data_IF_650921372183
#
_entry.id   IF_650921372183
#
_cell.length_a   1.000
_cell.length_b   1.000
_cell.length_c   1.000
_cell.angle_alpha   90.00
_cell.angle_beta   90.00
_cell.angle_gamma   90.00
#
_symmetry.space_group_name_H-M   'P 1'
#
loop_
_entity.id
_entity.type
_entity.pdbx_description
1 polymer ?
#
# COMPACT_ATOMS: atom_id res chain seq x y z
N UNK A 1 46.94 25.03 -46.11
CA UNK A 1 47.27 23.36 -45.00
C UNK A 1 45.58 23.04 -44.88
N UNK A 2 45.29 22.01 -45.55
CA UNK A 2 43.88 21.17 -44.94
C UNK A 2 44.35 19.95 -44.14
N UNK A 3 43.75 21.01 -43.22
CA UNK A 3 43.31 19.97 -41.84
C UNK A 3 42.35 19.15 -41.93
N UNK A 4 42.82 17.66 -41.97
CA UNK A 4 41.40 16.45 -41.72
C UNK A 4 40.67 16.59 -40.61
N UNK A 5 39.32 16.63 -41.03
CA UNK A 5 38.35 17.12 -39.90
C UNK A 5 38.70 15.98 -38.96
N UNK A 6 38.83 16.33 -37.52
CA UNK A 6 38.56 15.61 -36.20
C UNK A 6 37.42 15.44 -36.01
N UNK A 7 37.16 13.63 -35.93
CA UNK A 7 36.12 12.71 -35.56
C UNK A 7 36.28 12.88 -34.20
N UNK A 8 35.42 13.63 -33.63
CA UNK A 8 35.32 13.28 -32.02
C UNK A 8 33.93 12.68 -32.03
N UNK A 9 34.32 11.46 -31.64
CA UNK A 9 33.21 10.56 -31.21
C UNK A 9 33.36 11.07 -29.46
N UNK A 10 32.43 12.38 -28.76
CA UNK A 10 31.76 12.26 -27.86
C UNK A 10 30.59 11.53 -27.51
N UNK A 11 31.05 10.04 -26.47
CA UNK A 11 30.36 9.47 -26.35
C UNK A 11 29.79 9.93 -24.84
N UNK A 12 28.59 10.80 -24.97
CA UNK A 12 27.50 11.26 -23.77
C UNK A 12 26.66 9.75 -23.58
N UNK A 13 27.43 9.40 -22.53
CA UNK A 13 26.72 8.42 -21.61
C UNK A 13 25.70 9.37 -21.27
N UNK A 14 24.18 9.30 -21.28
CA UNK A 14 23.13 9.96 -20.94
C UNK A 14 22.71 9.35 -19.86
N UNK A 15 23.60 9.73 -18.66
CA UNK A 15 23.57 9.70 -17.17
C UNK A 15 22.14 10.58 -16.85
N UNK A 16 21.16 9.98 -16.89
CA UNK A 16 20.08 9.98 -15.75
C UNK A 16 18.69 8.97 -16.67
N UNK A 17 18.92 7.34 -16.11
CA UNK A 17 18.65 6.49 -15.80
C UNK A 17 17.08 7.24 -15.06
N UNK A 18 16.14 7.31 -15.89
CA UNK A 18 15.09 8.24 -14.90
C UNK A 18 14.59 7.03 -13.72
N UNK A 19 14.10 7.16 -12.82
CA UNK A 19 13.79 6.47 -11.44
C UNK A 19 12.81 5.54 -12.33
N UNK A 20 12.93 4.15 -11.73
CA UNK A 20 12.18 3.15 -11.92
C UNK A 20 10.98 3.39 -11.49
N UNK A 21 9.85 3.98 -11.74
CA UNK A 21 8.90 3.97 -11.17
C UNK A 21 8.44 2.42 -10.55
N UNK A 22 7.65 2.01 -9.23
CA UNK A 22 6.59 0.71 -9.40
C UNK A 22 5.51 0.88 -9.71
N UNK A 23 4.77 -0.39 -9.74
CA UNK A 23 3.64 -0.92 -10.14
C UNK A 23 2.55 -0.75 -8.59
N UNK A 24 1.64 0.43 -8.63
CA UNK A 24 1.13 0.88 -7.14
C UNK A 24 -0.51 0.11 -7.84
N UNK A 25 -1.09 -0.11 -6.59
CA UNK A 25 -2.59 -0.52 -6.55
C UNK A 25 -2.99 -2.10 -6.72
N UNK A 26 -1.89 -2.53 -5.90
CA UNK A 26 -2.25 -4.45 -6.62
C UNK A 26 -2.69 -4.68 -4.94
N UNK A 27 -3.83 -5.23 -5.03
CA UNK A 27 -4.19 -5.94 -3.38
C UNK A 27 -4.00 -7.47 -3.03
N UNK A 28 -3.79 -7.89 -2.23
CA UNK A 28 -3.25 -9.47 -1.95
C UNK A 28 -4.47 -9.43 -1.32
N UNK A 29 -5.25 -10.80 -1.54
CA UNK A 29 -6.29 -11.41 -0.66
C UNK A 29 -6.04 -12.68 -0.49
N UNK A 30 -6.22 -13.36 0.95
CA UNK A 30 -6.50 -14.80 1.10
C UNK A 30 -8.01 -14.98 1.96
N UNK A 31 -8.32 -15.96 0.93
CA UNK A 31 -9.44 -16.67 1.10
C UNK A 31 -9.82 -17.93 1.06
N UNK A 32 -10.26 -18.78 2.23
CA UNK A 32 -10.54 -20.18 2.39
C UNK A 32 -11.74 -20.78 2.10
N UNK A 33 -11.19 -22.01 0.88
CA UNK A 33 -12.43 -21.67 -0.48
C UNK A 33 -11.77 -23.65 -0.36
N UNK A 34 -12.39 -24.45 -0.83
CA UNK A 34 -12.25 -25.57 -0.79
C UNK A 34 -13.23 -26.23 -2.52
N UNK A 35 -13.37 -24.99 -3.36
CA UNK A 35 -14.41 -25.15 -4.48
C UNK A 35 -13.16 -25.66 -5.26
N UNK A 36 -11.81 -25.87 -5.15
CA UNK A 36 -10.90 -26.04 -6.69
C UNK A 36 -9.55 -26.06 -6.29
N UNK A 37 -8.80 -26.87 -6.93
CA UNK A 37 -7.22 -26.89 -6.12
C UNK A 37 -6.56 -25.84 -7.07
N UNK A 38 -6.89 -24.50 -7.41
CA UNK A 38 -5.75 -24.17 -7.59
C UNK A 38 -5.40 -22.75 -6.74
N UNK A 39 -4.51 -22.93 -6.05
CA UNK A 39 -4.06 -21.83 -4.69
C UNK A 39 -3.62 -20.85 -5.15
N UNK A 40 -3.51 -20.08 -6.59
CA UNK A 40 -3.43 -18.59 -6.71
C UNK A 40 -3.87 -17.96 -8.17
N UNK A 41 -5.26 -16.87 -8.07
CA UNK A 41 -5.79 -16.32 -8.86
C UNK A 41 -4.72 -14.72 -9.17
N UNK A 42 -5.14 -14.72 -10.27
CA UNK A 42 -4.96 -12.70 -10.16
C UNK A 42 -6.00 -12.19 -11.35
N UNK A 43 -6.73 -10.86 -11.28
CA UNK A 43 -7.86 -10.76 -11.20
C UNK A 43 -7.70 -9.23 -12.04
N UNK A 44 -7.89 -8.77 -12.54
CA UNK A 44 -7.46 -6.97 -13.09
C UNK A 44 -9.07 -6.39 -13.05
N UNK A 45 -9.63 -7.51 -13.18
CA UNK A 45 -11.75 -6.83 -12.95
C UNK A 45 -12.52 -7.34 -11.98
N UNK A 46 -13.56 -7.19 -11.69
CA UNK A 46 -14.61 -7.74 -11.17
C UNK A 46 -15.26 -8.74 -12.11
N UNK A 47 -15.51 -8.56 -13.53
CA UNK A 47 -15.96 -9.42 -14.57
C UNK A 47 -14.68 -11.13 -14.89
N UNK A 48 -13.71 -11.16 -14.32
CA UNK A 48 -12.88 -12.24 -14.65
C UNK A 48 -13.01 -12.90 -13.65
N UNK A 49 -13.28 -13.03 -12.50
CA UNK A 49 -14.00 -13.51 -11.28
C UNK A 49 -15.46 -14.41 -11.47
N UNK A 50 -15.29 -16.03 -11.41
CA UNK A 50 -15.97 -16.49 -12.47
C UNK A 50 -16.71 -17.45 -11.26
N UNK A 51 -17.74 -17.62 -10.56
CA UNK A 51 -18.97 -18.30 -9.22
C UNK A 51 -18.08 -19.32 -9.13
N UNK A 52 -18.30 -20.29 -10.62
CA UNK A 52 -17.68 -21.87 -10.77
C UNK A 52 -16.00 -21.77 -10.01
N UNK A 53 -15.51 -21.02 -9.28
CA UNK A 53 -13.92 -21.28 -9.07
C UNK A 53 -13.90 -20.94 -7.42
N UNK A 54 -14.84 -20.52 -7.14
CA UNK A 54 -15.72 -19.81 -5.48
C UNK A 54 -17.08 -20.29 -5.04
N UNK A 55 -16.87 -20.48 -3.73
CA UNK A 55 -18.08 -20.95 -3.26
C UNK A 55 -18.61 -19.74 -3.02
N UNK A 56 -20.57 -19.75 -2.74
CA UNK A 56 -21.15 -18.48 -2.92
C UNK A 56 -20.84 -16.57 -1.90
N UNK A 57 -20.28 -17.46 -0.60
CA UNK A 57 -19.85 -16.58 -0.12
C UNK A 57 -18.62 -16.17 -0.45
N UNK A 58 -17.67 -16.53 -1.02
CA UNK A 58 -15.92 -16.18 -1.53
C UNK A 58 -16.49 -15.36 -2.83
N UNK A 59 -17.16 -15.60 -4.05
CA UNK A 59 -17.55 -14.87 -4.97
C UNK A 59 -18.33 -14.06 -4.83
N UNK A 60 -19.20 -13.43 -3.66
CA UNK A 60 -20.14 -12.31 -3.73
C UNK A 60 -19.26 -11.50 -3.10
N UNK A 61 -18.33 -12.09 -2.01
CA UNK A 61 -17.16 -11.05 -1.68
C UNK A 61 -16.24 -9.79 -2.43
N UNK A 62 -15.80 -10.75 -3.38
CA UNK A 62 -15.08 -10.37 -4.49
C UNK A 62 -16.14 -9.46 -5.13
N UNK A 63 -17.06 -9.74 -5.79
CA UNK A 63 -17.72 -8.94 -6.49
C UNK A 63 -18.23 -7.63 -5.72
N UNK A 64 -18.44 -7.92 -5.17
CA UNK A 64 -19.15 -6.98 -4.16
C UNK A 64 -17.76 -5.85 -3.35
N UNK A 65 -16.90 -6.11 -3.20
CA UNK A 65 -15.83 -5.75 -2.15
C UNK A 65 -14.84 -5.83 -2.52
N UNK A 66 -14.13 -6.45 -4.04
CA UNK A 66 -12.75 -6.94 -4.13
C UNK A 66 -12.25 -5.69 -5.13
N UNK A 67 -13.33 -5.13 -6.26
CA UNK A 67 -13.07 -4.14 -7.37
C UNK A 67 -13.18 -2.34 -6.90
N UNK A 68 -14.09 -2.48 -5.58
CA UNK A 68 -14.89 -1.03 -5.53
C UNK A 68 -13.87 -0.31 -5.90
N UNK A 69 -12.91 0.01 -5.41
CA UNK A 69 -11.26 1.23 -5.82
C UNK A 69 -11.47 1.16 -6.85
N UNK A 70 -11.11 0.24 -8.08
CA UNK A 70 -10.84 0.38 -9.18
C UNK A 70 -9.38 0.17 -9.36
N UNK A 71 -8.87 -0.52 -8.56
CA UNK A 71 -7.21 -1.10 -7.98
C UNK A 71 -6.61 -1.88 -9.36
N UNK A 72 -5.46 -1.15 -9.71
CA UNK A 72 -4.67 -1.93 -10.93
C UNK A 72 -5.20 -3.43 -10.77
N UNK A 73 -4.97 -4.30 -9.88
CA UNK A 73 -4.87 -5.66 -10.21
C UNK A 73 -4.99 -6.21 -8.75
N UNK A 74 -5.96 -7.50 -8.70
CA UNK A 74 -6.18 -8.23 -7.25
C UNK A 74 -5.57 -9.68 -7.43
N UNK A 75 -4.74 -9.91 -6.35
CA UNK A 75 -3.68 -11.36 -6.34
C UNK A 75 -4.99 -12.04 -5.19
N UNK A 76 -5.65 -13.38 -5.12
CA UNK A 76 -6.19 -13.91 -4.20
C UNK A 76 -5.63 -15.10 -4.35
N UNK A 77 -5.36 -15.43 -2.81
CA UNK A 77 -4.54 -16.51 -2.43
C UNK A 77 -5.58 -17.75 -1.86
N UNK A 78 -5.85 -18.84 -2.35
CA UNK A 78 -6.91 -19.71 -2.02
C UNK A 78 -6.16 -20.80 -1.07
N UNK A 79 -6.89 -20.76 0.39
CA UNK A 79 -6.12 -21.80 1.04
C UNK A 79 -7.59 -22.36 1.40
N UNK A 80 -7.27 -24.20 1.18
CA UNK A 80 -8.55 -24.87 1.13
C UNK A 80 -8.50 -25.02 2.92
N UNK A 81 -10.27 -25.20 3.17
CA UNK A 81 -10.38 -25.00 4.56
C UNK A 81 -10.55 -26.23 5.36
N UNK A 82 -9.90 -27.23 4.44
CA UNK A 82 -9.48 -28.97 5.93
C UNK A 82 -7.70 -28.24 6.36
N UNK A 83 -7.10 -27.77 5.82
CA UNK A 83 -5.52 -27.11 6.18
C UNK A 83 -5.62 -26.16 6.56
N UNK A 84 -6.37 -25.17 7.07
CA UNK A 84 -6.78 -24.15 7.35
C UNK A 84 -5.79 -24.18 8.50
N UNK A 85 -6.34 -25.13 9.83
CA UNK A 85 -5.67 -25.28 11.61
C UNK A 85 -4.07 -25.77 11.29
N UNK A 86 -3.61 -25.48 9.96
CA UNK A 86 -2.12 -26.44 10.21
C UNK A 86 -1.19 -25.41 9.24
N UNK A 87 -1.62 -24.56 8.27
CA UNK A 87 -0.95 -23.53 7.76
C UNK A 87 -0.51 -22.65 8.27
N UNK A 88 1.06 -23.03 7.48
CA UNK A 88 1.82 -21.64 8.24
C UNK A 88 1.64 -20.52 7.29
N UNK A 89 0.41 -19.53 8.00
CA UNK A 89 -0.10 -18.31 7.33
C UNK A 89 1.24 -17.02 7.09
N UNK A 90 2.39 -17.25 8.13
CA UNK A 90 3.57 -16.33 7.72
C UNK A 90 4.22 -16.66 6.86
N UNK A 91 4.43 -17.96 6.17
CA UNK A 91 5.09 -18.56 4.84
C UNK A 91 4.17 -17.72 3.44
N UNK A 92 2.86 -17.66 3.74
CA UNK A 92 1.87 -17.21 2.75
C UNK A 92 2.38 -16.08 2.51
N UNK A 93 1.79 -15.04 3.67
CA UNK A 93 2.48 -13.92 3.78
C UNK A 93 3.71 -13.77 3.46
N UNK A 94 4.56 -14.22 3.76
CA UNK A 94 5.79 -13.59 2.97
C UNK A 94 6.23 -13.98 1.57
N UNK A 95 5.25 -14.95 0.72
CA UNK A 95 5.26 -15.06 -0.60
C UNK A 95 4.39 -13.75 -1.24
N UNK A 96 2.86 -13.31 -0.56
CA UNK A 96 2.55 -12.36 -0.98
C UNK A 96 3.04 -11.18 -0.77
N UNK A 97 3.89 -10.35 0.07
CA UNK A 97 3.95 -8.99 0.41
C UNK A 97 4.99 -8.63 -0.57
N UNK A 98 5.76 -9.41 -1.23
CA UNK A 98 6.46 -8.68 -2.82
C UNK A 98 6.29 -8.58 -3.56
N UNK A 99 4.76 -9.17 -4.25
CA UNK A 99 3.56 -9.11 -5.14
C UNK A 99 2.26 -7.90 -4.75
N UNK A 100 2.54 -7.51 -3.64
CA UNK A 100 1.01 -6.52 -3.40
C UNK A 100 1.57 -5.23 -2.49
N UNK A 101 0.70 -4.36 -2.40
CA UNK A 101 1.01 -3.04 -2.09
C UNK A 101 0.00 -2.88 -0.83
N UNK A 102 -0.81 -3.83 -0.83
CA UNK A 102 -2.05 -3.84 0.70
C UNK A 102 -2.78 -5.41 0.81
N UNK A 103 -2.94 -6.04 1.73
CA UNK A 103 -3.07 -7.32 2.40
C UNK A 103 -4.44 -7.67 2.77
N UNK A 104 -4.91 -8.34 2.88
CA UNK A 104 -6.36 -8.46 3.72
C UNK A 104 -6.59 -10.59 3.60
N UNK A 105 -7.37 -9.96 4.95
CA UNK A 105 -8.31 -11.88 4.94
C UNK A 105 -9.56 -11.49 5.81
N UNK A 106 -10.09 -11.20 4.84
CA UNK A 106 -11.33 -10.68 5.15
C UNK A 106 -12.46 -12.13 5.95
N UNK A 107 -11.74 -13.14 6.15
CA UNK A 107 -12.74 -14.24 7.09
C UNK A 107 -11.80 -14.99 7.93
N UNK A 108 -10.92 -13.93 8.42
CA UNK A 108 -9.43 -14.69 9.78
C UNK A 108 -10.33 -14.51 10.84
N UNK A 109 -10.49 -15.33 11.18
CA UNK A 109 -10.57 -16.24 12.56
C UNK A 109 -9.70 -14.90 13.51
N UNK A 110 -10.37 -14.90 14.73
CA UNK A 110 -8.83 -13.94 16.19
C UNK A 110 -7.60 -14.47 16.21
N UNK A 111 -7.38 -15.34 16.28
CA UNK A 111 -6.56 -15.97 16.30
C UNK A 111 -5.36 -15.73 15.03
N UNK A 112 -6.03 -15.70 13.70
CA UNK A 112 -5.25 -15.36 12.29
C UNK A 112 -5.30 -13.94 11.90
N UNK A 113 -6.35 -13.23 12.68
CA UNK A 113 -6.08 -11.82 12.59
C UNK A 113 -4.87 -11.17 12.87
N UNK A 114 -4.44 -12.44 14.80
CA UNK A 114 -3.36 -11.40 15.67
C UNK A 114 -2.16 -11.97 15.14
N UNK A 115 -1.96 -13.34 14.54
CA UNK A 115 -0.83 -13.59 13.68
C UNK A 115 -0.54 -12.65 12.50
N UNK A 116 -1.25 -12.55 11.49
CA UNK A 116 -1.40 -11.17 10.35
C UNK A 116 -0.82 -9.90 11.23
N UNK A 117 -1.59 -9.51 12.45
CA UNK A 117 -0.88 -7.72 13.01
C UNK A 117 0.32 -7.78 13.44
N UNK A 118 0.72 -9.30 14.41
CA UNK A 118 2.22 -9.59 14.90
C UNK A 118 3.26 -9.95 14.17
N UNK A 119 2.53 -10.46 12.35
CA UNK A 119 3.53 -10.85 11.09
C UNK A 119 3.84 -9.50 10.58
N UNK A 120 2.54 -8.55 10.24
CA UNK A 120 3.14 -6.76 9.96
C UNK A 120 3.65 -6.37 10.40
N UNK A 121 3.64 -6.08 12.05
CA UNK A 121 4.77 -5.30 13.15
C UNK A 121 5.82 -5.80 12.71
N UNK A 122 6.24 -7.59 12.83
CA UNK A 122 7.63 -7.89 12.21
C UNK A 122 8.11 -7.43 11.87
N UNK A 123 7.48 -7.54 10.53
CA UNK A 123 8.18 -7.37 8.77
C UNK A 123 7.90 -5.60 8.96
N UNK A 124 7.40 -4.34 9.57
CA UNK A 124 8.04 -2.69 9.67
C UNK A 124 8.13 -2.64 11.02
N UNK A 125 8.94 -3.08 11.71
CA UNK A 125 9.67 -3.31 13.18
C UNK A 125 10.80 -2.46 13.08
N UNK A 126 11.08 -1.88 11.58
CA UNK A 126 12.22 -0.87 12.07
C UNK A 126 11.72 0.38 12.11
N UNK A 127 12.54 1.45 12.88
CA UNK A 127 12.67 3.14 13.38
C UNK A 127 12.72 3.38 11.66
N UNK A 128 12.03 4.17 11.53
CA UNK A 128 11.59 4.73 10.56
C UNK A 128 12.73 5.78 10.19
N UNK A 129 13.90 5.89 10.67
CA UNK A 129 15.02 6.74 10.03
C UNK A 129 15.66 5.34 9.39
N UNK A 130 15.71 4.25 9.92
CA UNK A 130 16.33 3.16 8.99
C UNK A 130 15.47 2.68 8.14
N UNK A 131 13.97 2.77 7.51
CA UNK A 131 13.75 2.24 6.53
C UNK A 131 14.13 2.83 5.41
N UNK A 132 14.53 3.63 5.23
CA UNK A 132 15.41 4.06 3.99
C UNK A 132 16.54 3.76 3.95
N UNK A 133 16.98 2.74 4.72
CA UNK A 133 18.33 1.68 4.72
C UNK A 133 18.44 0.91 4.10
N UNK A 134 17.20 -0.11 5.09
CA UNK A 134 16.97 -1.39 4.73
C UNK A 134 15.99 -1.30 3.61
N UNK A 135 16.90 -1.81 2.40
CA UNK A 135 15.70 -2.91 1.05
C UNK A 135 15.23 -3.84 1.42
N UNK A 136 15.49 -4.45 2.30
CA UNK A 136 14.93 -5.83 2.82
C UNK A 136 13.64 -5.89 3.50
N UNK A 137 13.14 -4.33 3.82
CA UNK A 137 11.68 -4.67 4.21
C UNK A 137 10.16 -4.71 3.47
N UNK A 138 9.33 -4.85 4.08
CA UNK A 138 8.24 -5.23 3.46
C UNK A 138 7.32 -3.57 3.15
N UNK A 139 6.95 -3.63 2.22
CA UNK A 139 6.15 -1.96 1.70
C UNK A 139 4.53 -2.60 1.46
N UNK A 140 3.84 -2.98 2.28
CA UNK A 140 2.20 -3.66 2.56
C UNK A 140 1.85 -2.81 3.66
N UNK A 141 0.09 -2.58 3.66
CA UNK A 141 -0.47 -2.26 4.04
C UNK A 141 -1.33 -3.27 4.24
N UNK A 142 -1.07 -4.18 6.25
CA UNK A 142 -2.33 -5.02 6.43
C UNK A 142 -3.83 -4.32 6.70
N UNK A 143 -4.85 -4.64 5.99
CA UNK A 143 -6.18 -4.08 6.08
C UNK A 143 -6.75 -5.39 7.55
N UNK A 144 -7.19 -4.52 8.36
CA UNK A 144 -7.83 -5.83 9.10
C UNK A 144 -9.48 -5.56 10.05
N UNK A 145 -10.18 -5.99 10.62
CA UNK A 145 -11.40 -5.37 10.96
C UNK A 145 -11.36 -5.54 12.43
N UNK A 146 -10.67 -4.89 14.03
CA UNK A 146 -10.38 -5.23 15.14
C UNK A 146 -11.38 -4.27 16.01
N UNK A 147 -11.59 -4.77 16.61
CA UNK A 147 -12.51 -3.93 18.05
C UNK A 147 -11.36 -3.13 19.11
N UNK A 148 -10.13 -3.93 18.85
CA UNK A 148 -9.23 -3.06 19.61
C UNK A 148 -8.14 -2.10 19.34
N UNK A 149 -7.50 -1.52 19.90
CA UNK A 149 -6.26 -0.59 19.53
C UNK A 149 -4.78 -1.06 19.16
N UNK A 150 -4.47 -1.34 18.00
CA UNK A 150 -3.07 -1.77 17.57
C UNK A 150 -1.89 -1.30 17.52
N UNK A 151 -2.06 0.51 17.23
CA UNK A 151 -0.98 1.09 17.23
C UNK A 151 0.07 0.55 15.73
N UNK A 152 -0.07 0.56 15.11
CA UNK A 152 1.04 0.49 14.07
C UNK A 152 0.55 1.55 12.72
N UNK A 153 1.90 1.52 12.32
CA UNK A 153 1.78 2.81 10.70
C UNK A 153 1.28 1.84 9.58
N UNK A 154 1.47 0.71 9.39
CA UNK A 154 1.38 -0.52 8.49
C UNK A 154 0.23 -1.10 8.35
N UNK A 155 -0.51 -1.13 9.30
CA UNK A 155 -1.82 -1.92 9.57
C UNK A 155 -3.15 -0.65 9.43
N UNK A 156 -3.80 -0.88 8.53
CA UNK A 156 -5.15 -0.11 8.05
C UNK A 156 -6.52 -1.01 9.29
N UNK A 157 -6.93 -0.61 10.55
CA UNK A 157 -7.72 -1.36 11.32
C UNK A 157 -9.09 -0.65 10.87
N UNK A 158 -10.39 -1.12 10.16
CA UNK A 158 -12.01 -1.03 9.69
C UNK A 158 -12.51 -1.39 11.11
N UNK A 159 -13.42 -0.17 11.40
CA UNK A 159 -14.26 0.05 12.17
C UNK A 159 -15.96 0.29 12.08
N UNK A 160 -15.93 0.01 10.47
CA UNK A 160 -17.60 0.20 10.01
C UNK A 160 -18.16 -0.75 10.14
N UNK A 161 -19.08 -0.57 10.93
CA UNK A 161 -20.04 -2.26 11.07
C UNK A 161 -21.12 -2.26 10.67
N UNK A 162 -21.44 -3.66 10.39
CA UNK A 162 -23.14 -3.85 10.01
C UNK A 162 -23.15 -3.08 8.34
N UNK A 163 -22.25 -3.68 7.46
CA UNK A 163 -22.18 -2.87 6.32
C UNK A 163 -23.27 -3.41 5.33
N UNK A 164 -24.21 -2.92 4.81
CA UNK A 164 -24.83 -4.22 3.81
C UNK A 164 -24.55 -3.35 2.41
N UNK A 165 -24.14 -4.09 1.30
CA UNK A 165 -23.80 -4.16 0.14
C UNK A 165 -24.43 -4.92 -0.55
N UNK A 166 -25.56 -4.56 -2.02
CA UNK A 166 -25.98 -5.26 -2.17
C UNK A 166 -27.07 -6.58 -1.82
N UNK A 167 -28.05 -5.34 -1.05
CA UNK A 167 -28.67 -6.30 0.16
C UNK A 167 -27.66 -7.80 1.14
N UNK A 168 -26.45 -7.72 0.93
CA UNK A 168 -25.60 -8.93 1.90
C UNK A 168 -25.10 -7.81 3.14
N UNK A 169 -24.85 -8.49 3.77
CA UNK A 169 -24.57 -7.64 5.47
C UNK A 169 -23.02 -8.24 5.39
N UNK A 170 -21.62 -7.39 5.58
CA UNK A 170 -20.89 -7.43 5.72
C UNK A 170 -19.79 -7.38 7.15
N UNK A 171 -19.30 -8.34 7.23
CA UNK A 171 -18.23 -8.29 8.94
C UNK A 171 -17.24 -6.84 9.06
N UNK A 172 -17.39 -6.07 10.34
CA UNK A 172 -15.88 -5.17 9.59
C UNK A 172 -14.48 -5.71 9.03
N UNK A 173 -14.04 -7.28 9.14
CA UNK A 173 -13.46 -7.97 8.79
C UNK A 173 -13.24 -8.03 7.45
N UNK A 174 -14.42 -8.69 7.08
CA UNK A 174 -14.77 -8.59 5.61
C UNK A 174 -15.18 -7.30 4.65
N UNK A 175 -15.38 -6.36 5.03
CA UNK A 175 -15.56 -5.27 4.62
C UNK A 175 -14.41 -3.86 4.89
N UNK A 176 -13.31 -4.70 5.74
CA UNK A 176 -11.52 -4.29 5.47
C UNK A 176 -11.14 -4.25 4.19
N UNK A 177 -11.60 -5.44 2.89
CA UNK A 177 -11.23 -5.61 1.86
C UNK A 177 -11.81 -4.38 0.97
N UNK A 178 -13.18 -3.90 1.13
CA UNK A 178 -13.66 -2.87 0.00
C UNK A 178 -12.63 -1.55 0.69
N UNK A 179 -12.43 -1.48 1.76
CA UNK A 179 -11.15 -0.26 2.16
C UNK A 179 -9.72 -0.12 1.67
N UNK A 180 -9.09 -1.83 1.71
CA UNK A 180 -7.98 -1.76 0.69
C UNK A 180 -8.17 -1.50 -0.47
N UNK A 181 -9.44 -1.87 -1.27
CA UNK A 181 -9.22 -1.82 -2.63
C UNK A 181 -9.30 -0.66 -3.10
N UNK A 182 -10.44 0.40 -2.15
CA UNK A 182 -10.29 1.65 -2.26
C UNK A 182 -9.23 2.41 -2.11
N UNK A 183 -8.55 2.13 -1.08
CA UNK A 183 -6.95 2.62 -0.52
C UNK A 183 -6.07 2.29 -1.74
N UNK A 184 -5.98 1.48 -2.56
CA UNK A 184 -5.38 0.58 -3.97
C UNK A 184 -5.72 1.60 -5.33
N UNK A 185 -7.10 1.71 -5.61
CA UNK A 185 -7.26 2.47 -6.81
C UNK A 185 -7.23 3.86 -6.11
N UNK A 186 -6.82 4.33 -4.96
CA UNK A 186 -6.65 5.87 -4.85
C UNK A 186 -5.58 6.02 -5.53
N UNK A 187 -5.64 7.43 -6.25
CA UNK A 187 -4.28 7.90 -6.89
C UNK A 187 -3.86 8.60 -5.84
N UNK A 188 -2.57 8.41 -6.19
CA UNK A 188 -0.85 8.69 -5.46
C UNK A 188 -1.35 9.86 -4.62
N UNK A 189 -1.37 11.29 -5.39
CA UNK A 189 -1.49 12.18 -5.14
C UNK A 189 -2.89 12.18 -3.53
N UNK A 190 -3.68 11.72 -3.98
CA UNK A 190 -5.06 11.72 -3.47
C UNK A 190 -5.34 10.74 -2.15
N UNK A 191 -6.31 10.48 -1.10
CA UNK A 191 -7.01 10.28 0.40
C UNK A 191 -7.77 9.55 -0.38
N UNK A 192 -8.10 8.49 0.65
CA UNK A 192 -9.71 8.06 0.86
C UNK A 192 -10.44 8.59 1.97
N UNK A 193 -9.74 9.79 2.12
CA UNK A 193 -10.54 10.60 3.20
C UNK A 193 -11.31 11.13 2.86
N UNK A 194 -13.05 11.49 3.10
CA UNK A 194 -14.57 12.14 2.58
C UNK A 194 -14.54 10.93 1.02
N UNK A 195 -14.02 9.79 0.85
CA UNK A 195 -14.20 9.38 -0.23
C UNK A 195 -15.82 8.63 -0.19
N UNK A 196 -16.65 9.27 -1.03
CA UNK A 196 -17.72 8.48 -0.90
C UNK A 196 -18.05 6.95 -1.06
N UNK A 197 -18.90 6.40 -0.25
CA UNK A 197 -19.08 4.99 -0.42
C UNK A 197 -20.68 4.69 -1.24
N UNK A 198 -20.66 4.40 -2.49
CA UNK A 198 -21.77 4.73 -3.77
C UNK A 198 -22.08 3.32 -3.40
N UNK A 199 -21.06 2.30 -3.12
CA UNK A 199 -21.65 1.21 -3.15
C UNK A 199 -22.60 0.69 -1.87
N UNK A 200 -22.24 0.95 -1.02
CA UNK A 200 -23.05 0.97 0.42
C UNK A 200 -24.44 1.27 0.24
N UNK A 201 -25.13 0.24 0.54
CA UNK A 201 -26.82 0.30 1.08
C UNK A 201 -26.90 1.22 2.32
N UNK A 202 -26.07 0.25 3.52
CA UNK A 202 -26.70 0.72 4.53
C UNK A 202 -25.42 0.73 5.41
N UNK A 203 -25.16 1.03 6.90
CA UNK A 203 -23.98 0.41 7.84
C UNK A 203 -24.49 1.34 9.11
N UNK A 204 -23.71 0.80 9.89
CA UNK A 204 -24.19 1.33 11.13
C UNK A 204 -23.27 2.66 11.68
N UNK A 205 -23.84 4.14 11.48
CA UNK A 205 -23.16 5.52 12.16
C UNK A 205 -22.65 5.30 13.20
N UNK A 206 -21.69 5.87 13.82
CA UNK A 206 -21.04 6.00 15.28
C UNK A 206 -21.51 7.06 15.54
N UNK A 207 -21.70 7.27 16.96
CA UNK A 207 -22.59 8.94 17.51
C UNK A 207 -21.24 9.56 17.15
N UNK A 208 -20.16 9.36 17.32
CA UNK A 208 -18.40 10.12 17.03
C UNK A 208 -17.45 9.54 16.06
N UNK A 209 -18.03 10.16 14.97
CA UNK A 209 -16.70 9.35 14.21
C UNK A 209 -15.22 9.67 14.45
N UNK A 210 -15.32 11.24 14.99
CA UNK A 210 -13.77 11.32 15.04
C UNK A 210 -12.82 10.90 16.35
N UNK A 211 -13.65 10.69 16.97
CA UNK A 211 -13.26 9.88 18.15
C UNK A 211 -12.59 7.94 18.20
N UNK A 212 -13.28 7.74 17.07
CA UNK A 212 -12.61 6.17 16.40
C UNK A 212 -11.68 6.45 15.62
N UNK A 213 -11.81 7.46 15.09
CA UNK A 213 -10.89 8.12 14.12
C UNK A 213 -9.19 8.16 15.01
N UNK A 214 -9.29 8.57 15.94
CA UNK A 214 -8.25 9.14 16.77
C UNK A 214 -7.66 7.75 17.91
N UNK A 215 -8.51 6.85 17.86
CA UNK A 215 -8.25 5.43 17.90
C UNK A 215 -7.85 4.58 16.88
N UNK A 216 -7.11 5.83 15.78
CA UNK A 216 -6.44 4.74 14.79
C UNK A 216 -7.06 3.65 13.99
N UNK A 217 -8.41 4.57 13.69
CA UNK A 217 -9.36 3.24 13.00
C UNK A 217 -10.27 3.84 12.09
N UNK A 218 -10.26 3.44 10.75
CA UNK A 218 -11.62 4.30 9.39
C UNK A 218 -12.70 3.83 10.41
N UNK A 219 -13.43 4.98 10.04
CA UNK A 219 -14.83 5.37 10.47
C UNK A 219 -15.38 5.94 9.32
N UNK A 220 -17.03 6.04 8.97
CA UNK A 220 -17.93 6.46 8.59
C UNK A 220 -18.55 7.43 8.71
N UNK A 221 -19.10 8.48 8.18
CA UNK A 221 -20.15 9.53 8.08
C UNK A 221 -20.99 9.36 7.12
N UNK A 222 -21.74 10.39 7.65
CA UNK A 222 -23.26 10.37 6.67
C UNK A 222 -22.93 11.98 6.19
N UNK A 223 -23.45 12.02 4.89
CA UNK A 223 -23.21 13.65 4.24
C UNK A 223 -24.31 13.54 3.43
N UNK A 224 -24.92 15.11 2.96
CA UNK A 224 -25.93 15.48 1.81
C UNK A 224 -25.07 15.90 0.76
N UNK A 225 -25.96 15.47 -0.47
CA UNK A 225 -25.86 16.39 -1.71
C UNK A 225 -26.70 17.54 -1.67
N UNK A 226 -26.51 18.45 -2.83
CA UNK A 226 -27.33 19.68 -2.99
C UNK A 226 -28.70 19.55 -2.45
N UNK A 227 -29.00 18.05 -3.31
CA UNK A 227 -30.33 17.60 -3.51
C UNK A 227 -31.12 17.03 -2.51
N UNK A 228 -30.27 16.93 -1.53
CA UNK A 228 -30.59 16.21 -0.29
C UNK A 228 -30.35 15.07 0.04
N UNK A 229 -29.72 14.60 -0.87
CA UNK A 229 -29.80 12.70 -0.87
C UNK A 229 -28.48 12.24 -0.18
N UNK A 230 -28.88 11.88 1.19
CA UNK A 230 -27.97 10.87 2.01
C UNK A 230 -26.47 9.95 1.41
N UNK A 231 -25.59 9.95 1.66
CA UNK A 231 -24.87 9.18 1.15
C UNK A 231 -23.79 9.17 2.34
N UNK A 232 -22.75 7.39 2.36
CA UNK A 232 -21.93 7.71 3.03
C UNK A 232 -20.38 7.88 2.48
N UNK A 233 -19.28 8.62 3.83
CA UNK A 233 -18.52 8.51 3.23
C UNK A 233 -17.01 8.24 4.56
N UNK A 234 -16.12 7.80 4.11
CA UNK A 234 -15.19 7.93 4.85
C UNK A 234 -14.81 8.98 5.37
N UNK A 235 -14.65 8.78 6.79
CA UNK A 235 -14.74 9.91 8.16
C UNK A 235 -13.11 10.75 7.42
N UNK A 236 -11.69 9.20 7.98
CA UNK A 236 -10.59 10.00 8.00
C UNK A 236 -10.08 8.99 6.94
N UNK A 237 -8.99 8.54 6.48
CA UNK A 237 -7.82 8.01 5.81
C UNK A 237 -7.08 7.73 6.51
N UNK A 238 -6.79 6.47 8.20
CA UNK A 238 -6.22 6.83 8.82
C UNK A 238 -5.79 5.64 8.84
N UNK A 239 -4.13 5.21 9.54
CA UNK A 239 -3.53 4.09 9.86
C UNK A 239 -3.95 3.83 11.79
N UNK A 240 -3.77 2.67 11.59
CA UNK A 240 -3.79 2.67 13.31
C UNK A 240 -2.22 2.55 14.17
N UNK A 241 -1.64 3.82 13.86
CA UNK A 241 -0.94 4.41 14.24
C UNK A 241 -1.34 5.76 15.32
N UNK A 242 -1.10 5.59 16.70
CA UNK A 242 -1.86 6.73 17.65
C UNK A 242 -0.74 7.04 18.64
N UNK A 243 0.75 6.84 18.60
CA UNK A 243 1.35 6.87 19.63
C UNK A 243 2.24 7.55 19.12
N UNK A 244 1.98 8.99 18.68
CA UNK A 244 3.32 9.31 18.01
C UNK A 244 4.51 10.04 19.13
N UNK A 245 5.78 9.42 18.33
CA UNK A 245 6.69 10.28 19.09
C UNK A 245 7.66 11.16 18.16
N UNK A 246 9.15 11.75 18.51
CA UNK A 246 9.92 12.57 17.86
C UNK A 246 10.26 11.74 16.55
N UNK A 247 10.58 11.17 16.50
CA UNK A 247 10.54 10.17 15.16
C UNK A 247 9.93 9.39 14.21
N UNK A 248 9.10 8.69 15.07
CA UNK A 248 7.66 8.46 14.50
C UNK A 248 6.33 9.77 14.67
N UNK A 249 6.26 10.83 13.90
CA UNK A 249 5.36 12.14 14.05
C UNK A 249 4.25 11.52 13.50
N UNK A 250 2.85 12.52 14.03
CA UNK A 250 1.61 12.50 13.50
C UNK A 250 1.56 11.75 12.54
N UNK A 251 2.28 12.57 11.33
CA UNK A 251 2.35 12.36 10.01
C UNK A 251 1.68 10.97 9.58
N UNK A 252 2.30 9.60 10.33
CA UNK A 252 2.32 8.28 10.00
C UNK A 252 1.13 7.79 10.60
N UNK A 253 -0.13 8.92 10.94
CA UNK A 253 -1.32 8.00 11.13
C UNK A 253 -1.91 8.50 9.73
N UNK A 254 -1.19 8.71 8.97
CA UNK A 254 -1.96 8.81 7.51
C UNK A 254 -2.00 8.05 6.21
N UNK A 255 -2.67 7.18 5.47
CA UNK A 255 -2.25 6.05 4.98
C UNK A 255 -1.13 7.18 3.63
N UNK A 256 -2.11 8.17 3.50
CA UNK A 256 -1.33 8.68 2.23
C UNK A 256 0.18 9.20 2.58
N UNK A 257 0.47 9.60 3.57
CA UNK A 257 2.00 9.73 3.99
C UNK A 257 2.84 8.54 3.99
N UNK A 258 1.96 7.03 4.54
CA UNK A 258 2.82 5.86 4.39
C UNK A 258 2.92 4.84 2.97
N UNK A 259 1.77 5.12 2.16
CA UNK A 259 1.98 4.94 1.29
C UNK A 259 3.12 5.55 -0.06
N UNK A 260 2.88 6.65 0.51
CA UNK A 260 3.95 7.27 -0.27
C UNK A 260 5.44 7.29 0.09
N UNK A 261 5.69 6.77 1.34
CA UNK A 261 6.60 6.26 1.81
C UNK A 261 7.23 5.14 1.25
N UNK A 262 6.42 4.49 1.37
CA UNK A 262 6.33 2.46 0.47
C UNK A 262 6.90 3.07 -0.93
N UNK A 263 6.10 3.99 -1.62
CA UNK A 263 6.21 3.80 -3.26
C UNK A 263 7.56 4.26 -3.20
N UNK A 264 8.10 5.39 -2.65
CA UNK A 264 9.30 6.39 -2.30
C UNK A 264 10.70 4.89 -2.51
N UNK A 265 10.32 4.15 -1.36
CA UNK A 265 11.45 3.79 -1.08
C UNK A 265 11.45 1.90 -2.05
N UNK A 266 10.02 1.92 -2.53
CA UNK A 266 10.56 0.88 -3.68
C UNK A 266 10.79 1.71 -4.69
N UNK A 267 10.51 2.61 -5.60
CA UNK A 267 11.30 3.56 -6.67
C UNK A 267 12.68 3.30 -6.35
N UNK A 268 12.96 3.73 -5.53
CA UNK A 268 14.84 3.81 -5.32
C UNK A 268 15.30 2.61 -4.71
N UNK A 269 14.95 1.87 -4.26
CA UNK A 269 15.98 0.61 -4.36
C UNK A 269 15.77 -0.28 -5.92
N UNK A 270 14.75 -0.20 -6.81
CA UNK A 270 14.35 -0.48 -7.46
C UNK A 270 15.66 0.19 -8.46
N UNK A 271 15.17 1.62 -8.39
CA UNK A 271 16.85 2.25 -9.15
C UNK A 271 17.82 2.10 -8.51
N UNK A 272 17.91 1.74 -7.03
CA UNK A 272 19.67 1.02 -6.84
C UNK A 272 19.86 -0.44 -7.52
N UNK A 273 18.84 -0.78 -7.56
CA UNK A 273 19.53 -2.35 -7.77
C UNK A 273 19.85 -2.41 -9.08
N UNK A 274 19.92 -1.54 -10.19
CA UNK A 274 20.20 -0.88 -11.25
C UNK A 274 21.40 -0.35 -11.25
N UNK A 275 22.11 0.30 -10.62
CA UNK A 275 22.88 0.83 -10.10
C UNK A 275 23.92 -0.27 -9.78
N UNK A 276 23.53 -0.76 -8.95
CA UNK A 276 24.53 -2.50 -7.97
C UNK A 276 25.11 -3.18 -8.74
N UNK A 277 26.27 -2.89 -9.37
CA UNK A 277 27.24 -3.83 -10.06
C UNK A 277 27.52 -3.81 -11.35
N UNK A 278 26.40 -2.56 -12.24
CA UNK A 278 26.31 -2.19 -13.55
C UNK A 278 27.14 -1.21 -14.23
N UNK A 279 27.82 -0.38 -12.74
CA UNK A 279 28.73 0.72 -12.58
C UNK A 279 29.79 1.22 -11.63
N UNK A 280 31.13 1.27 -12.39
CA UNK A 280 31.92 1.96 -11.42
C UNK A 280 31.56 2.54 -10.66
N UNK A 281 32.35 3.11 -8.94
CA UNK A 281 31.67 3.91 -8.23
C UNK A 281 32.50 5.27 -8.23
N UNK A 282 32.48 5.68 -9.23
CA UNK A 282 33.17 7.10 -9.74
C UNK A 282 32.14 8.25 -9.37
N UNK A 283 32.82 9.25 -8.82
CA UNK A 283 32.35 10.52 -8.68
C UNK A 283 31.02 10.94 -9.40
N UNK A 284 31.28 10.55 -10.71
CA UNK A 284 30.42 11.27 -11.96
C UNK A 284 28.90 10.42 -11.73
N UNK A 285 28.98 9.25 -11.84
CA UNK A 285 27.96 8.25 -11.64
C UNK A 285 27.08 8.47 -10.16
N UNK A 286 27.65 8.44 -9.14
CA UNK A 286 26.96 8.83 -8.06
C UNK A 286 26.25 10.80 -8.05
N UNK A 287 26.86 11.08 -8.44
CA UNK A 287 25.86 12.63 -9.18
C UNK A 287 24.91 12.25 -9.99
N UNK A 288 25.26 11.31 -11.19
CA UNK A 288 24.06 11.30 -11.59
C UNK A 288 23.07 10.38 -10.87
N UNK A 289 22.84 9.31 -10.33
CA UNK A 289 21.87 9.22 -9.00
C UNK A 289 21.32 10.36 -8.52
N UNK A 290 22.16 10.73 -7.86
CA UNK A 290 21.66 12.47 -7.18
C UNK A 290 20.51 12.81 -7.93
N UNK A 291 21.21 13.31 -9.38
CA UNK A 291 20.17 14.23 -10.43
C UNK A 291 19.02 13.65 -10.55
N UNK A 292 19.38 12.49 -10.77
CA UNK A 292 18.01 11.18 -11.12
C UNK A 292 17.02 11.19 -10.04
N UNK A 293 17.39 11.02 -8.68
CA UNK A 293 16.34 11.16 -7.87
C UNK A 293 16.05 12.57 -7.15
N UNK A 294 16.68 13.68 -7.62
CA UNK A 294 16.02 15.29 -7.74
C UNK A 294 15.26 15.56 -8.54
N UNK A 295 15.38 15.29 -9.89
CA UNK A 295 13.94 14.94 -10.90
C UNK A 295 12.85 14.33 -10.56
N UNK A 296 13.31 13.08 -10.16
CA UNK A 296 11.78 12.12 -9.25
C UNK A 296 11.43 13.07 -8.30
N UNK A 297 11.61 13.11 -7.19
CA UNK A 297 11.05 14.41 -6.20
C UNK A 297 10.40 15.64 -7.01
N UNK A 298 11.40 15.91 -8.13
CA UNK A 298 10.32 17.22 -8.77
C UNK A 298 9.48 16.95 -9.25
N UNK A 299 9.32 15.70 -9.81
CA UNK A 299 8.26 15.57 -10.55
C UNK A 299 6.97 14.70 -9.85
N UNK A 300 7.25 14.21 -8.32
CA UNK A 300 6.04 14.15 -7.50
C UNK A 300 5.38 15.33 -6.81
N UNK A 301 6.20 16.47 -6.30
CA UNK A 301 5.94 18.03 -6.38
C UNK A 301 5.13 18.16 -7.01
N UNK A 302 5.36 18.38 -8.63
CA UNK A 302 4.53 18.58 -9.57
C UNK A 302 3.12 17.80 -9.56
N UNK A 303 3.40 16.75 -9.43
CA UNK A 303 1.82 15.73 -9.30
C UNK A 303 1.34 15.91 -7.94
N UNK A 304 2.17 16.60 -7.09
CA UNK A 304 0.53 17.21 -6.03
C UNK A 304 1.07 15.95 -4.82
N UNK A 305 2.12 14.91 -4.64
CA UNK A 305 2.32 14.24 -3.85
C UNK A 305 3.08 14.71 -2.81
N UNK A 306 3.96 15.55 -3.00
CA UNK A 306 4.77 16.11 -2.09
C UNK A 306 4.69 16.90 -1.72
N UNK A 307 4.96 17.90 -0.70
CA UNK A 307 5.16 19.54 -0.86
C UNK A 307 6.61 20.21 -1.56
N UNK A 308 5.63 21.27 -2.25
CA UNK A 308 6.95 22.00 -2.95
C UNK A 308 7.86 22.58 -2.49
N UNK A 309 6.99 23.35 -0.75
CA UNK A 309 7.96 24.38 0.17
C UNK A 309 9.18 23.91 0.16
N UNK A 310 9.23 22.25 0.62
CA UNK A 310 10.87 22.06 0.77
C UNK A 310 11.58 21.65 -0.04
N UNK A 311 12.47 22.05 0.26
CA UNK A 311 13.72 21.41 -0.42
C UNK A 311 14.38 20.24 -1.01
N UNK A 312 14.46 19.83 -1.87
CA UNK A 312 15.29 18.40 -2.12
C UNK A 312 16.72 18.63 -1.20
N UNK A 313 16.75 17.40 -0.43
CA UNK A 313 17.93 17.72 0.62
C UNK A 313 18.77 16.11 0.28
N UNK A 314 19.40 16.17 -0.78
CA UNK A 314 20.12 14.89 -0.73
C UNK A 314 21.53 14.80 -0.85
N UNK A 315 22.44 14.21 0.44
CA UNK A 315 23.21 14.32 0.37
C UNK A 315 23.98 12.76 0.35
N UNK A 316 25.06 12.69 -1.00
CA UNK A 316 26.29 11.91 -1.03
C UNK A 316 27.16 11.59 0.27
N UNK A 317 26.87 11.08 1.15
CA UNK A 317 28.23 10.94 2.52
C UNK A 317 28.29 9.76 1.99
N UNK A 318 29.76 9.41 1.24
CA UNK A 318 30.67 8.27 0.67
C UNK A 318 31.37 7.83 1.90
N UNK A 319 30.55 7.21 2.83
CA UNK A 319 31.66 6.46 3.55
C UNK A 319 32.96 5.68 3.30
N UNK A 320 34.20 5.65 3.43
CA UNK A 320 35.31 5.46 3.09
C UNK A 320 34.85 3.65 3.11
N UNK A 321 34.20 3.20 3.35
CA UNK A 321 33.93 2.09 3.63
C UNK A 321 32.83 1.09 2.58
N UNK A 322 32.47 1.66 1.00
CA UNK A 322 31.99 1.12 0.29
C UNK A 322 30.19 1.12 0.52
N UNK A 323 29.78 1.65 1.45
CA UNK A 323 28.26 2.27 1.52
C UNK A 323 27.82 3.45 1.41
N UNK A 324 26.99 3.95 0.33
CA UNK A 324 26.32 4.81 0.04
C UNK A 324 25.47 5.28 0.90
N UNK A 325 25.38 5.74 2.44
CA UNK A 325 24.52 6.25 2.58
C UNK A 325 23.69 7.87 2.45
N UNK A 326 22.64 7.78 2.32
CA UNK A 326 21.88 8.44 2.00
C UNK A 326 21.34 8.83 3.38
N UNK A 327 21.44 10.53 3.27
CA UNK A 327 20.77 10.67 4.62
C UNK A 327 19.42 12.06 4.41
#
# INVERSE_FOLDING_TARGET
MNGSPKFVLEFKELAATAVVRSQQGVVGIILFDSTKDKEKYIYYNALEVLQTDWNDKNYRLLQDLGFVGGQYKTVVVRIKEDVRNTINLSAILKQLEVEVDSIVIPEATETESDGFVSYTKQRHNVELGQLALDFDQAHFFAFVGKTEVIDHFAIVNNAIEDTVVNGTKYTIGEFALAIASMEAGCGISRSITNMKLTFVDNCTLPEEPGKITMQGKISVSQQKDDTGITYYVINRGVTSFVSPTTIKQRRFSKIKCVRTMFMVTEDLKNTWSYYKGARNNFYEQKMGLVNSINAYTDSLKEQGVLDPSYPNEFDINVAEHKRVLMV
#
